data_IF_429192494148
#
_entry.id   IF_429192494148
#
_cell.length_a   1.000
_cell.length_b   1.000
_cell.length_c   1.000
_cell.angle_alpha   90.00
_cell.angle_beta   90.00
_cell.angle_gamma   90.00
#
_symmetry.space_group_name_H-M   'P 1'
#
loop_
_entity.id
_entity.type
_entity.pdbx_description
1 polymer ?
#
# COMPACT_ATOMS: atom_id res chain seq x y z
N UNK A 1 79.76 7.98 19.17
CA UNK A 1 78.69 7.23 18.24
C UNK A 1 77.57 6.93 18.72
N UNK A 2 76.70 8.01 18.30
CA UNK A 2 75.41 7.50 18.39
C UNK A 2 73.83 7.12 17.33
N UNK A 3 73.11 6.36 17.66
CA UNK A 3 72.60 5.83 16.73
C UNK A 3 71.11 7.34 16.51
N UNK A 4 71.15 7.33 14.96
CA UNK A 4 69.89 8.12 14.94
C UNK A 4 68.75 6.90 14.93
N UNK A 5 67.75 7.73 16.00
CA UNK A 5 66.28 7.42 16.18
C UNK A 5 65.51 8.13 14.85
N UNK A 6 64.72 7.36 13.77
CA UNK A 6 64.24 7.55 12.70
C UNK A 6 62.36 7.36 13.08
N UNK A 7 62.35 8.38 13.68
CA UNK A 7 60.87 9.12 13.68
C UNK A 7 60.03 8.69 12.79
N UNK A 8 58.70 7.46 12.82
CA UNK A 8 58.05 7.22 11.71
C UNK A 8 56.41 7.96 12.22
N UNK A 9 55.98 8.54 11.49
CA UNK A 9 55.23 9.53 11.64
C UNK A 9 54.15 8.89 10.48
N UNK A 10 52.70 8.19 11.32
CA UNK A 10 51.61 7.81 11.25
C UNK A 10 51.17 8.72 10.46
N UNK A 11 50.68 8.79 9.41
CA UNK A 11 49.51 9.11 8.92
C UNK A 11 47.92 8.78 9.02
N UNK A 12 47.20 9.13 10.06
CA UNK A 12 45.78 8.62 10.20
C UNK A 12 44.94 9.55 8.97
N UNK A 13 44.59 8.71 8.22
CA UNK A 13 43.71 8.79 6.99
C UNK A 13 42.32 9.23 7.57
N UNK A 14 41.79 10.40 8.30
CA UNK A 14 40.33 10.45 8.75
C UNK A 14 39.71 10.38 7.47
N UNK A 15 38.55 8.90 7.16
CA UNK A 15 37.69 9.25 6.01
C UNK A 15 36.76 9.59 6.87
N UNK A 16 35.84 10.96 6.19
CA UNK A 16 34.88 11.69 6.28
C UNK A 16 33.34 11.05 5.95
N UNK A 17 33.02 9.83 6.23
CA UNK A 17 31.79 9.81 5.56
C UNK A 17 30.72 10.50 5.46
N UNK A 18 30.72 10.97 4.11
CA UNK A 18 29.61 12.04 3.91
C UNK A 18 28.55 10.88 3.98
N UNK A 19 27.22 11.71 4.73
CA UNK A 19 26.25 11.39 4.81
C UNK A 19 25.38 12.15 3.80
N UNK A 20 25.26 11.38 2.30
CA UNK A 20 23.90 11.74 1.49
C UNK A 20 23.06 11.64 2.30
N UNK A 21 22.22 13.27 2.60
CA UNK A 21 21.09 13.28 3.16
C UNK A 21 19.91 12.90 1.85
N UNK A 22 19.77 11.92 1.79
CA UNK A 22 18.18 11.96 0.65
C UNK A 22 17.30 13.04 0.91
N UNK A 23 16.76 13.78 -0.36
CA UNK A 23 15.59 14.72 -0.33
C UNK A 23 14.77 13.57 0.29
N UNK A 24 13.50 13.95 1.08
CA UNK A 24 12.71 13.17 1.67
C UNK A 24 11.69 13.65 0.51
N UNK A 25 10.75 12.62 -0.26
CA UNK A 25 9.93 13.22 -1.30
C UNK A 25 9.18 14.18 -0.56
N UNK A 26 9.05 15.09 -1.00
CA UNK A 26 8.39 16.64 -0.75
C UNK A 26 6.71 16.13 -0.21
N UNK A 27 6.10 16.11 0.43
CA UNK A 27 4.83 16.15 0.73
C UNK A 27 4.17 16.74 -0.10
N UNK A 28 3.29 16.11 -0.97
CA UNK A 28 1.97 16.80 -2.02
C UNK A 28 1.20 16.95 -0.79
N UNK A 29 0.64 18.47 -0.81
CA UNK A 29 -0.59 19.01 -0.29
C UNK A 29 -1.53 17.70 -0.77
N UNK A 30 -2.54 17.62 0.21
CA UNK A 30 -3.78 16.70 -0.13
C UNK A 30 -4.75 17.30 -1.09
N UNK A 31 -4.81 17.86 -2.33
CA UNK A 31 -5.16 18.33 -3.44
C UNK A 31 -6.47 17.66 -2.59
N UNK A 32 -7.58 18.23 -2.80
CA UNK A 32 -8.90 18.54 -2.68
C UNK A 32 -9.63 17.75 -4.00
N UNK A 33 -9.14 16.69 -4.83
CA UNK A 33 -10.29 16.69 -5.90
C UNK A 33 -9.75 15.19 -6.53
N UNK A 34 -9.02 14.30 -6.19
CA UNK A 34 -9.21 13.29 -6.42
C UNK A 34 -8.95 12.34 -5.24
N UNK A 35 -10.06 12.02 -4.83
CA UNK A 35 -10.04 11.35 -3.75
C UNK A 35 -10.71 9.87 -4.02
N UNK A 36 -10.60 9.56 -5.32
CA UNK A 36 -10.96 8.69 -5.82
C UNK A 36 -9.59 7.28 -5.81
N UNK A 37 -10.26 6.73 -5.35
CA UNK A 37 -9.21 5.48 -5.04
C UNK A 37 -8.63 4.58 -6.66
N UNK A 38 -7.30 4.25 -6.72
CA UNK A 38 -6.91 3.42 -7.93
C UNK A 38 -7.08 2.27 -7.47
N UNK A 39 -7.06 1.31 -8.63
CA UNK A 39 -7.38 -0.05 -8.52
C UNK A 39 -6.17 -0.55 -8.25
N UNK A 40 -6.32 -1.86 -7.37
CA UNK A 40 -4.52 -2.61 -7.26
C UNK A 40 -3.43 -2.57 -8.15
N UNK A 41 -4.24 -3.08 -9.71
CA UNK A 41 -3.45 -3.11 -10.52
C UNK A 41 -3.02 -1.98 -11.50
N UNK A 42 -3.45 -0.87 -10.77
CA UNK A 42 -3.36 0.64 -11.36
C UNK A 42 -4.52 0.95 -12.62
N UNK A 43 -5.20 -0.12 -13.12
CA UNK A 43 -6.44 -0.56 -14.04
C UNK A 43 -7.39 -1.41 -13.69
N UNK A 44 -9.01 -0.83 -14.28
CA UNK A 44 -9.73 -2.05 -13.77
C UNK A 44 -9.33 -3.12 -14.24
N UNK A 45 -9.56 -4.55 -13.44
CA UNK A 45 -9.31 -5.76 -13.85
C UNK A 45 -10.70 -6.35 -13.56
N UNK A 46 -11.01 -7.37 -14.46
CA UNK A 46 -11.92 -8.46 -14.17
C UNK A 46 -12.59 -9.09 -12.45
N UNK A 47 -13.80 -8.58 -12.16
CA UNK A 47 -14.18 -9.26 -11.12
C UNK A 47 -14.94 -10.20 -10.97
N UNK A 48 -13.92 -11.84 -10.03
CA UNK A 48 -14.55 -12.83 -10.16
C UNK A 48 -15.47 -12.89 -8.88
N UNK A 49 -15.66 -12.48 -7.93
CA UNK A 49 -17.07 -11.97 -7.15
C UNK A 49 -16.53 -10.92 -6.36
N UNK A 50 -17.95 -9.76 -6.53
CA UNK A 50 -18.40 -8.80 -6.13
C UNK A 50 -18.55 -9.22 -4.46
N UNK A 51 -18.54 -7.72 -3.94
CA UNK A 51 -18.51 -7.39 -2.42
C UNK A 51 -19.91 -8.03 -1.81
N UNK A 52 -19.91 -8.69 -0.82
CA UNK A 52 -21.48 -9.17 -0.51
C UNK A 52 -21.07 -9.17 1.08
N UNK A 53 -21.86 -8.19 1.90
CA UNK A 53 -21.30 -8.19 3.03
C UNK A 53 -22.49 -8.84 3.99
N UNK A 54 -22.17 -9.65 4.83
CA UNK A 54 -23.19 -10.93 5.66
C UNK A 54 -24.05 -9.79 6.42
N UNK A 55 -25.14 -9.64 6.90
CA UNK A 55 -25.99 -9.78 7.13
C UNK A 55 -25.69 -9.23 9.32
N UNK A 56 -25.18 -10.43 9.69
CA UNK A 56 -24.18 -10.05 10.98
C UNK A 56 -22.78 -10.82 10.19
N UNK A 57 -21.74 -10.20 11.70
CA UNK A 57 -20.41 -10.08 11.47
C UNK A 57 -20.11 -12.30 11.46
N UNK A 58 -20.89 -12.81 11.79
CA UNK A 58 -20.57 -14.41 12.08
C UNK A 58 -21.39 -15.10 11.07
N UNK A 59 -21.71 -14.30 10.00
CA UNK A 59 -22.69 -14.86 8.88
C UNK A 59 -21.62 -15.23 7.55
N UNK A 60 -21.87 -15.87 6.86
CA UNK A 60 -20.89 -15.83 5.74
C UNK A 60 -20.92 -14.85 4.62
N UNK A 61 -19.96 -14.56 4.11
CA UNK A 61 -20.00 -13.03 3.23
C UNK A 61 -19.04 -12.95 2.81
N UNK A 62 -19.01 -11.80 1.58
CA UNK A 62 -17.58 -11.39 0.95
C UNK A 62 -17.76 -9.80 1.44
N UNK A 63 -15.97 -9.77 2.73
CA UNK A 63 -15.88 -8.42 3.07
C UNK A 63 -15.16 -7.39 1.77
N UNK A 64 -15.06 -7.91 0.81
CA UNK A 64 -14.18 -7.29 -0.41
C UNK A 64 -14.27 -7.85 -1.66
N UNK A 65 -13.49 -7.15 -2.66
CA UNK A 65 -14.10 -7.82 -3.72
C UNK A 65 -12.93 -8.75 -4.42
N UNK A 66 -12.89 -10.43 -5.45
CA UNK A 66 -12.02 -10.62 -5.70
C UNK A 66 -11.81 -10.74 -7.30
N UNK A 67 -10.63 -10.63 -7.48
CA UNK A 67 -10.03 -9.66 -9.03
C UNK A 67 -9.58 -10.85 -9.29
N UNK A 68 -10.00 -10.86 -10.66
CA UNK A 68 -8.97 -11.64 -11.95
C UNK A 68 -7.29 -11.27 -11.82
N UNK A 69 -6.18 -11.76 -11.36
CA UNK A 69 -5.47 -11.14 -11.34
C UNK A 69 -4.17 -12.08 -11.27
N UNK A 70 -3.38 -12.89 -11.99
CA UNK A 70 -2.65 -13.94 -11.81
C UNK A 70 -1.26 -13.18 -11.40
N UNK A 71 -0.56 -14.19 -10.74
CA UNK A 71 0.70 -14.01 -9.49
C UNK A 71 1.60 -13.39 -10.89
N UNK A 72 2.60 -12.73 -9.82
CA UNK A 72 3.48 -11.92 -10.40
C UNK A 72 3.04 -10.79 -10.90
N UNK A 73 1.61 -10.16 -10.75
CA UNK A 73 1.16 -8.43 -10.74
C UNK A 73 1.72 -7.84 -9.71
N UNK A 74 2.43 -6.62 -10.24
CA UNK A 74 2.40 -5.43 -9.30
C UNK A 74 0.99 -5.17 -8.33
N UNK A 75 0.89 -4.90 -7.21
CA UNK A 75 0.14 -4.39 -6.53
C UNK A 75 0.23 -2.76 -5.94
N UNK A 76 -0.42 -1.73 -6.27
CA UNK A 76 -0.14 -0.49 -6.06
C UNK A 76 -1.25 -0.44 -5.00
N UNK A 77 -0.71 1.09 -4.42
CA UNK A 77 -1.09 1.83 -3.04
C UNK A 77 -2.81 2.50 -4.02
N UNK A 78 -3.83 2.35 -3.17
CA UNK A 78 -5.00 2.84 -3.80
C UNK A 78 -5.15 4.30 -3.80
N UNK A 79 -4.68 4.27 -2.76
CA UNK A 79 -4.55 6.05 -2.16
C UNK A 79 -3.31 6.30 -1.33
N UNK A 80 -3.11 7.49 -1.15
CA UNK A 80 -2.25 8.14 -0.11
C UNK A 80 -2.37 7.43 1.21
N UNK A 81 -1.50 6.71 1.71
CA UNK A 81 -1.60 6.62 3.29
C UNK A 81 -0.58 6.02 3.73
N UNK A 82 -0.28 5.19 5.22
CA UNK A 82 0.41 4.74 5.74
C UNK A 82 0.19 3.14 5.76
N UNK A 83 1.36 2.01 5.80
CA UNK A 83 0.90 0.74 5.64
C UNK A 83 0.66 0.71 7.24
N UNK A 84 -0.84 -0.02 7.57
CA UNK A 84 -0.55 -0.31 8.46
C UNK A 84 0.16 -1.66 9.14
N UNK A 85 0.10 -2.61 8.01
CA UNK A 85 0.50 -3.99 8.28
C UNK A 85 1.11 -4.70 6.97
N UNK A 86 2.34 -5.27 7.47
CA UNK A 86 2.61 -6.24 5.89
C UNK A 86 3.17 -7.74 6.52
N UNK A 87 3.17 -8.65 6.11
CA UNK A 87 3.10 -9.79 6.70
C UNK A 87 2.10 -10.63 7.03
N UNK A 88 2.74 -12.16 7.11
CA UNK A 88 1.76 -13.26 6.64
C UNK A 88 0.27 -13.38 8.09
N UNK A 89 -0.90 -13.81 7.60
CA UNK A 89 -1.75 -13.67 8.71
C UNK A 89 -2.45 -15.17 8.20
N UNK A 90 -2.34 -16.17 8.89
CA UNK A 90 -3.49 -17.46 8.60
C UNK A 90 -2.62 -17.97 7.24
N UNK A 91 -1.02 -18.00 7.54
CA UNK A 91 -0.25 -18.78 6.04
C UNK A 91 -0.07 -17.74 4.87
N UNK A 92 -1.32 -16.57 4.80
CA UNK A 92 -1.44 -15.57 3.51
C UNK A 92 -0.75 -14.18 4.01
N UNK A 93 -0.07 -14.08 3.15
CA UNK A 93 1.12 -12.88 2.80
C UNK A 93 -0.73 -11.65 2.51
N UNK A 94 -0.57 -10.66 3.69
CA UNK A 94 -1.27 -9.95 3.37
C UNK A 94 -0.48 -8.37 3.42
N UNK A 95 -1.20 -7.19 3.26
CA UNK A 95 -0.86 -6.10 2.96
C UNK A 95 -2.06 -5.04 3.66
N UNK A 96 -2.05 -4.15 4.41
CA UNK A 96 -3.29 -3.07 4.97
C UNK A 96 -2.22 -1.78 4.99
N UNK A 97 -2.63 -0.67 3.80
CA UNK A 97 -2.76 0.20 4.18
C UNK A 97 -4.29 1.13 4.63
N UNK A 98 -4.01 2.32 5.49
CA UNK A 98 -4.65 3.66 6.20
C UNK A 98 -4.12 4.43 5.52
N UNK A 99 -5.35 4.45 4.25
CA UNK A 99 -5.54 6.10 3.77
C UNK A 99 -6.34 7.11 4.57
N UNK A 100 -5.76 7.76 4.55
CA UNK A 100 -6.35 9.62 5.36
C UNK A 100 -7.87 9.92 4.23
N UNK A 101 -8.70 9.61 4.36
CA UNK A 101 -10.25 10.40 3.81
C UNK A 101 -10.67 11.25 4.54
N UNK A 102 -11.22 12.38 3.74
CA UNK A 102 -12.13 13.26 4.92
C UNK A 102 -13.26 13.05 5.32
N UNK A 103 -12.79 12.85 7.09
CA UNK A 103 -14.00 12.85 8.00
C UNK A 103 -13.33 11.64 9.11
N UNK A 104 -12.98 10.46 7.96
CA UNK A 104 -12.62 9.07 9.09
C UNK A 104 -11.48 8.11 8.25
N UNK A 105 -10.43 7.49 8.74
CA UNK A 105 -9.93 6.40 7.79
C UNK A 105 -10.49 5.47 7.12
N UNK A 106 -9.79 5.29 6.25
CA UNK A 106 -10.62 3.98 5.29
C UNK A 106 -9.53 2.89 5.54
N UNK A 107 -9.17 1.45 5.75
CA UNK A 107 -8.39 0.58 5.37
C UNK A 107 -8.31 -0.20 4.34
N UNK A 108 -7.68 -0.08 3.44
CA UNK A 108 -7.47 -0.74 2.29
C UNK A 108 -7.19 -2.37 2.73
N UNK A 109 -7.01 -3.47 1.66
CA UNK A 109 -6.58 -4.96 2.50
C UNK A 109 -6.03 -5.39 1.47
N UNK A 110 -4.84 -6.31 0.90
CA UNK A 110 -4.40 -6.79 -0.09
C UNK A 110 -4.24 -8.47 0.47
N UNK A 111 -4.75 -9.36 -0.43
CA UNK A 111 -4.70 -10.55 0.05
C UNK A 111 -4.90 -11.43 -1.13
N UNK A 112 -3.96 -12.79 -1.64
CA UNK A 112 -2.62 -12.39 -1.15
C UNK A 112 -1.98 -11.33 -1.73
N UNK A 113 -1.06 -11.24 -0.92
CA UNK A 113 0.21 -10.18 -0.70
C UNK A 113 1.62 -9.98 -0.65
N UNK A 114 2.28 -10.25 -1.27
CA UNK A 114 3.91 -10.12 -1.14
C UNK A 114 4.07 -9.05 -1.00
N UNK A 115 4.78 -8.85 0.20
CA UNK A 115 4.93 -6.83 0.52
C UNK A 115 6.23 -6.37 0.10
N UNK A 116 6.52 -5.55 -0.61
CA UNK A 116 7.60 -4.95 -1.16
C UNK A 116 7.60 -3.60 0.11
N UNK A 117 7.35 -3.53 1.04
CA UNK A 117 6.78 -2.22 1.65
C UNK A 117 6.53 -3.06 3.45
N UNK A 118 7.11 -1.86 4.34
CA UNK A 118 7.37 -2.61 5.58
C UNK A 118 6.15 -1.78 6.22
N UNK A 119 5.23 -2.04 7.70
CA UNK A 119 4.56 -1.48 8.41
C UNK A 119 5.30 0.16 9.11
N UNK A 120 4.61 1.33 8.78
CA UNK A 120 4.74 2.11 9.30
C UNK A 120 5.00 3.31 8.28
N UNK A 121 5.45 2.56 7.29
CA UNK A 121 5.95 3.41 5.81
C UNK A 121 4.83 3.85 5.49
N UNK A 122 5.42 5.20 4.66
CA UNK A 122 4.52 6.17 4.30
C UNK A 122 4.25 5.51 2.70
N UNK A 123 3.60 5.54 1.82
CA UNK A 123 3.05 4.99 0.36
C UNK A 123 2.06 6.73 -0.10
N UNK A 124 2.40 6.53 -1.60
CA UNK A 124 1.75 7.66 -2.32
C UNK A 124 0.68 6.75 -3.28
N UNK A 125 -0.36 6.86 -4.03
CA UNK A 125 -1.43 6.56 -4.92
C UNK A 125 -0.81 6.10 -6.00
N UNK A 126 -0.49 4.77 -6.54
CA UNK A 126 0.00 3.87 -7.50
C UNK A 126 0.87 3.77 -7.11
N UNK A 127 1.73 3.90 -5.96
CA UNK A 127 3.09 3.25 -5.25
C UNK A 127 3.03 1.81 -5.78
N UNK A 128 4.14 0.96 -6.13
CA UNK A 128 3.71 -0.15 -5.68
C UNK A 128 4.14 -0.41 -4.24
N UNK A 129 3.31 -1.50 -4.08
CA UNK A 129 3.63 -1.79 -2.17
C UNK A 129 3.93 -3.36 -2.27
N UNK A 130 3.80 -4.26 -3.33
CA UNK A 130 4.15 -5.48 -3.43
C UNK A 130 3.28 -6.17 -4.83
N UNK A 131 3.38 -7.30 -4.69
CA UNK A 131 2.91 -8.23 -5.53
C UNK A 131 2.50 -9.76 -5.40
N UNK A 132 1.00 -10.24 -6.07
CA UNK A 132 0.25 -11.01 -6.45
C UNK A 132 1.34 -12.52 -5.85
N UNK A 133 1.72 -13.02 -5.23
CA UNK A 133 2.42 -14.23 -4.76
C UNK A 133 2.36 -15.58 -6.08
N UNK A 134 3.36 -16.15 -6.58
CA UNK A 134 3.42 -16.87 -8.11
C UNK A 134 2.59 -18.19 -7.59
N UNK A 135 1.75 -18.60 -8.69
CA UNK A 135 0.78 -19.78 -8.31
C UNK A 135 -0.48 -18.98 -7.42
N UNK A 136 -0.76 -17.90 -7.39
CA UNK A 136 -2.52 -17.49 -7.09
C UNK A 136 -3.08 -16.75 -8.54
N UNK A 137 -4.44 -16.77 -8.01
CA UNK A 137 -4.72 -16.90 -9.46
C UNK A 137 -5.71 -15.45 -9.59
N UNK A 138 -6.22 -14.75 -8.59
CA UNK A 138 -6.73 -13.69 -8.07
C UNK A 138 -5.99 -12.83 -7.01
N UNK A 139 -6.60 -11.84 -6.81
CA UNK A 139 -6.54 -10.68 -5.80
C UNK A 139 -7.40 -10.49 -5.46
N UNK A 140 -7.64 -10.80 -3.43
CA UNK A 140 -9.01 -10.44 -2.30
C UNK A 140 -8.55 -8.87 -2.51
N UNK A 141 -9.19 -8.15 -2.54
CA UNK A 141 -9.23 -6.59 -2.26
C UNK A 141 -10.44 -5.84 -1.24
N UNK A 142 -10.13 -5.63 -0.17
CA UNK A 142 -10.88 -5.62 0.37
C UNK A 142 -10.92 -3.97 1.12
N UNK A 143 -11.66 -3.25 1.69
CA UNK A 143 -12.20 -1.65 2.06
C UNK A 143 -12.73 -1.58 3.65
N UNK A 144 -12.47 -1.07 4.99
CA UNK A 144 -13.32 -0.96 5.48
C UNK A 144 -12.94 0.47 6.46
N UNK A 145 -13.99 0.71 7.54
CA UNK A 145 -13.68 2.11 7.79
C UNK A 145 -14.16 1.97 9.14
N UNK A 146 -13.86 0.80 9.96
CA UNK A 146 -14.26 0.41 11.50
C UNK A 146 -13.33 -1.80 11.55
N UNK A 147 -13.75 -1.54 12.99
CA UNK A 147 -13.70 -2.90 13.22
C UNK A 147 -13.89 -3.85 12.78
N UNK A 148 -15.37 -3.50 11.85
CA UNK A 148 -16.61 -4.14 11.85
C UNK A 148 -17.13 -3.67 10.56
N UNK A 149 -17.19 -2.66 10.38
CA UNK A 149 -17.65 -1.88 9.01
C UNK A 149 -16.84 -2.31 7.45
N UNK A 150 -17.48 -2.81 6.69
CA UNK A 150 -16.99 -2.72 6.01
C UNK A 150 -17.09 -1.99 4.34
N UNK A 151 -17.06 -1.72 3.51
CA UNK A 151 -17.67 -0.91 2.62
C UNK A 151 -16.38 -1.93 1.00
N UNK A 152 -17.65 -1.70 0.06
CA UNK A 152 -17.05 -1.71 -1.24
C UNK A 152 -15.73 -0.91 -2.06
N UNK A 153 -15.13 -1.41 -2.53
CA UNK A 153 -13.61 -0.97 -2.19
C UNK A 153 -13.60 -0.40 -3.93
N UNK A 154 -14.45 -0.99 -4.87
CA UNK A 154 -14.87 -0.76 -6.17
C UNK A 154 -15.32 0.62 -6.61
N UNK A 155 -16.35 1.05 -5.56
CA UNK A 155 -17.29 2.09 -5.15
C UNK A 155 -16.26 3.06 -4.84
N UNK A 156 -15.52 2.85 -4.11
CA UNK A 156 -14.03 4.01 -4.08
C UNK A 156 -13.58 4.57 -5.38
N UNK A 157 -13.47 3.67 -6.38
CA UNK A 157 -12.68 4.20 -7.59
C UNK A 157 -13.90 4.67 -8.61
N UNK A 158 -14.96 4.49 -7.72
CA UNK A 158 -15.92 5.99 -8.70
C UNK A 158 -16.05 7.38 -8.12
N UNK A 159 -16.06 8.21 -8.66
CA UNK A 159 -15.89 9.41 -8.50
C UNK A 159 -17.75 9.40 -7.97
N UNK A 160 -18.09 10.91 -7.57
CA UNK A 160 -19.22 11.34 -7.40
C UNK A 160 -20.57 11.28 -8.40
N UNK A 161 -21.37 10.27 -8.28
CA UNK A 161 -22.33 10.40 -9.33
C UNK A 161 -23.31 11.78 -9.18
N UNK A 162 -22.59 12.46 -10.76
CA UNK A 162 -23.57 13.49 -10.90
C UNK A 162 -24.12 13.48 -12.31
N UNK A 163 -25.77 13.35 -11.79
CA UNK A 163 -26.88 13.07 -12.29
C UNK A 163 -26.72 14.33 -13.13
N UNK A 164 -26.88 14.27 -14.65
CA UNK A 164 -27.15 15.20 -15.35
C UNK A 164 -28.68 15.69 -15.60
N UNK A 165 -29.32 17.08 -15.81
CA UNK A 165 -30.56 17.33 -16.06
C UNK A 165 -30.80 16.44 -17.58
N UNK A 166 -31.72 16.02 -16.89
CA UNK A 166 -32.01 15.77 -19.63
C UNK A 166 -32.65 16.35 -19.81
N UNK A 167 -32.37 16.81 -20.95
CA UNK A 167 -32.57 18.09 -21.90
C UNK A 167 -33.93 17.33 -22.92
#
# INVERSE_FOLDING_TARGET
MTPRTRLRRFLRAAAAAALLAQPLPARAAPGGEDQRWMWPTGSPSPVLSSFAPPAHDWLPGRRGGDLDVPGGTPIVAAADGVVAFAGPVAAQPVISVEHERTGSPVWATYVPAQAEVEAGQRVVRGQVIGRVPPGADHLHWGARTGRRAYTDPIRLTLGPVVLKPWE
#
